data_IF_816367866761
#
_entry.id   IF_816367866761
#
_cell.length_a   1.000
_cell.length_b   1.000
_cell.length_c   1.000
_cell.angle_alpha   90.00
_cell.angle_beta   90.00
_cell.angle_gamma   90.00
#
_symmetry.space_group_name_H-M   'P 1'
#
loop_
_entity.id
_entity.type
_entity.pdbx_description
1 polymer ?
#
# COMPACT_ATOMS: atom_id res chain seq x y z
N UNK A 1 23.07 11.13 -45.98
CA UNK A 1 24.08 11.44 -44.90
C UNK A 1 23.88 10.61 -43.53
N UNK A 2 23.93 9.22 -43.54
CA UNK A 2 24.12 8.16 -42.75
C UNK A 2 25.38 8.72 -41.33
N UNK A 3 25.38 9.26 -40.13
CA UNK A 3 26.51 9.26 -39.00
C UNK A 3 26.21 8.20 -38.19
N UNK A 4 27.10 7.21 -38.55
CA UNK A 4 27.78 6.21 -38.02
C UNK A 4 27.99 6.28 -36.74
N UNK A 5 27.97 5.78 -35.58
CA UNK A 5 27.60 5.94 -34.23
C UNK A 5 29.04 4.99 -33.83
N UNK A 6 29.72 4.98 -33.70
CA UNK A 6 31.49 4.51 -33.39
C UNK A 6 30.99 3.91 -31.91
N UNK A 7 30.66 3.14 -31.43
CA UNK A 7 30.66 1.99 -30.16
C UNK A 7 31.44 2.03 -29.69
N UNK A 8 32.45 2.29 -28.48
CA UNK A 8 33.54 1.96 -27.96
C UNK A 8 32.95 1.28 -27.10
N UNK A 9 33.47 -0.03 -27.65
CA UNK A 9 33.73 -1.48 -26.64
C UNK A 9 34.28 -1.15 -25.50
N UNK A 10 33.89 -1.14 -24.01
CA UNK A 10 34.79 -1.54 -23.13
C UNK A 10 34.36 -2.75 -22.52
N UNK A 11 35.53 -3.41 -22.74
CA UNK A 11 35.31 -4.83 -22.11
C UNK A 11 35.23 -5.12 -20.52
N UNK A 12 34.59 -5.96 -20.99
CA UNK A 12 34.40 -6.88 -19.23
C UNK A 12 35.17 -6.71 -17.94
N UNK A 13 34.84 -6.37 -17.01
CA UNK A 13 35.05 -7.11 -15.44
C UNK A 13 34.02 -8.10 -15.00
N UNK A 14 34.42 -9.22 -14.62
CA UNK A 14 33.46 -10.54 -14.29
C UNK A 14 33.79 -10.16 -12.88
N UNK A 15 32.28 -9.52 -12.57
CA UNK A 15 31.79 -9.51 -10.72
C UNK A 15 30.44 -10.67 -10.77
N UNK A 16 30.39 -11.67 -9.93
CA UNK A 16 29.86 -12.17 -10.12
C UNK A 16 28.43 -12.06 -9.24
N UNK A 17 27.53 -12.30 -10.46
CA UNK A 17 25.89 -11.38 -9.93
C UNK A 17 24.64 -11.74 -11.12
N UNK A 18 24.59 -12.78 -11.14
CA UNK A 18 23.34 -13.31 -11.65
C UNK A 18 22.03 -12.54 -11.87
N UNK A 19 22.02 -11.30 -12.63
CA UNK A 19 21.17 -10.33 -13.12
C UNK A 19 20.70 -11.01 -14.50
N UNK A 20 19.70 -11.41 -14.40
CA UNK A 20 18.93 -12.09 -15.60
C UNK A 20 18.12 -10.73 -15.65
N UNK A 21 17.64 -9.97 -16.38
CA UNK A 21 17.37 -9.03 -16.57
C UNK A 21 16.43 -9.41 -17.87
N UNK A 22 15.30 -9.66 -17.10
CA UNK A 22 13.62 -9.96 -18.64
C UNK A 22 12.80 -8.60 -18.69
N UNK A 23 13.52 -7.33 -19.25
CA UNK A 23 12.55 -6.02 -19.28
C UNK A 23 11.18 -6.59 -20.08
N UNK A 24 9.96 -6.87 -19.12
CA UNK A 24 8.95 -6.65 -20.06
C UNK A 24 7.85 -5.31 -19.66
N UNK A 25 7.54 -4.14 -20.35
CA UNK A 25 7.12 -3.20 -20.64
C UNK A 25 5.59 -2.98 -18.97
N UNK A 26 6.54 -1.87 -17.89
CA UNK A 26 5.42 -1.40 -17.02
C UNK A 26 6.72 -1.26 -16.35
N UNK A 27 7.11 0.15 -16.19
CA UNK A 27 8.28 1.36 -15.09
C UNK A 27 8.30 1.07 -14.06
N UNK A 28 8.39 -0.38 -13.15
CA UNK A 28 8.32 0.15 -11.84
C UNK A 28 9.99 0.32 -11.53
N UNK A 29 10.45 1.17 -10.29
CA UNK A 29 11.46 1.26 -9.80
C UNK A 29 11.93 -0.10 -8.85
N UNK A 30 12.79 -0.52 -9.12
CA UNK A 30 12.89 -2.24 -8.41
C UNK A 30 13.85 -1.42 -7.19
N UNK A 31 13.22 -1.40 -6.18
CA UNK A 31 13.14 -1.11 -4.84
C UNK A 31 14.07 -2.19 -4.59
N UNK A 32 15.52 -2.14 -3.87
CA UNK A 32 16.20 -2.88 -3.12
C UNK A 32 15.25 -3.59 -2.24
N UNK A 33 14.74 -4.99 -2.28
CA UNK A 33 13.78 -5.25 -0.93
C UNK A 33 14.99 -5.72 -0.25
N UNK A 34 14.51 -5.93 1.34
CA UNK A 34 15.15 -6.04 2.39
C UNK A 34 15.38 -7.37 2.29
N UNK A 35 16.51 -7.43 2.76
CA UNK A 35 17.09 -9.49 2.56
C UNK A 35 16.28 -10.12 3.19
N UNK A 36 15.43 -11.12 2.84
CA UNK A 36 14.67 -11.96 3.84
C UNK A 36 12.88 -11.53 3.52
N UNK A 37 12.47 -10.84 2.91
CA UNK A 37 11.81 -10.44 2.83
C UNK A 37 10.74 -11.27 1.48
N UNK A 38 9.52 -12.04 1.26
CA UNK A 38 8.65 -12.02 -0.01
C UNK A 38 8.79 -11.32 -0.95
N UNK A 39 8.47 -11.61 -2.39
CA UNK A 39 8.69 -10.50 -3.58
C UNK A 39 7.22 -9.70 -2.93
N UNK A 40 7.57 -8.40 -3.70
CA UNK A 40 6.32 -7.32 -3.21
C UNK A 40 6.32 -6.94 -2.31
N UNK A 41 6.60 -7.50 -0.81
CA UNK A 41 6.14 -6.82 0.23
C UNK A 41 7.07 -5.84 0.76
N UNK A 42 6.97 -4.56 -0.25
CA UNK A 42 7.78 -3.31 0.05
C UNK A 42 6.45 -2.21 0.46
N UNK A 43 7.18 -1.02 1.32
CA UNK A 43 6.21 0.13 1.43
C UNK A 43 6.07 0.66 0.04
N UNK A 44 6.25 0.55 -0.72
CA UNK A 44 5.84 1.30 -2.00
C UNK A 44 4.63 0.25 -2.53
N UNK A 45 4.63 -0.52 -2.52
CA UNK A 45 3.63 -1.65 -2.79
C UNK A 45 2.81 -1.80 -2.16
N UNK A 46 3.00 -1.77 -0.94
CA UNK A 46 1.76 -1.60 0.26
C UNK A 46 0.87 -0.16 -0.13
N UNK A 47 2.01 1.29 -0.19
CA UNK A 47 1.59 2.53 -0.21
C UNK A 47 0.26 2.07 -1.51
N UNK A 48 0.71 1.95 -2.61
CA UNK A 48 -0.31 1.95 -4.14
C UNK A 48 -1.71 0.90 -3.62
N UNK A 49 -1.07 -0.31 -2.94
CA UNK A 49 -2.26 -0.65 -2.81
C UNK A 49 -3.22 -0.26 -1.82
N UNK A 50 -2.95 -0.10 -1.08
CA UNK A 50 -3.64 1.03 0.24
C UNK A 50 -4.41 2.39 -0.59
N UNK A 51 -3.04 2.93 -1.49
CA UNK A 51 -4.31 3.66 -1.96
C UNK A 51 -5.43 3.98 -2.62
N UNK A 52 -5.26 2.39 -3.83
CA UNK A 52 -6.03 1.92 -4.43
C UNK A 52 -7.67 1.42 -4.09
N UNK A 53 -7.16 0.94 -2.59
CA UNK A 53 -8.52 0.18 -1.26
C UNK A 53 -9.11 1.64 -0.98
N UNK A 54 -8.72 2.76 -0.41
CA UNK A 54 -8.75 3.97 -0.13
C UNK A 54 -9.62 4.35 -0.40
N UNK A 55 -9.13 4.80 -1.56
CA UNK A 55 -10.11 5.00 -2.86
C UNK A 55 -11.47 5.05 -3.42
N UNK A 56 -11.33 3.50 -3.67
CA UNK A 56 -12.85 2.68 -3.47
C UNK A 56 -13.23 2.23 -2.45
N UNK A 57 -12.92 2.72 -1.25
CA UNK A 57 -13.47 2.77 -0.31
C UNK A 57 -14.02 4.19 0.14
N UNK A 58 -13.58 5.35 -0.38
CA UNK A 58 -14.42 6.70 -0.25
C UNK A 58 -15.50 6.72 -1.04
N UNK A 59 -15.65 5.94 -2.60
CA UNK A 59 -16.30 5.69 -3.35
C UNK A 59 -17.51 5.11 -2.93
N UNK A 60 -17.24 4.11 -2.03
CA UNK A 60 -18.08 3.26 -1.47
C UNK A 60 -19.03 4.19 -0.28
N UNK A 61 -18.16 4.80 0.85
CA UNK A 61 -18.76 5.74 1.70
C UNK A 61 -19.67 6.70 0.92
N UNK A 62 -19.33 7.50 -0.18
CA UNK A 62 -20.60 8.50 -0.69
C UNK A 62 -21.32 8.09 -0.87
N UNK A 63 -21.38 6.40 -1.66
CA UNK A 63 -22.72 5.98 -1.40
C UNK A 63 -23.55 5.74 -0.48
N UNK A 64 -22.79 5.59 0.66
CA UNK A 64 -23.77 5.05 2.15
C UNK A 64 -23.63 6.06 2.82
N UNK A 65 -23.99 7.20 3.14
CA UNK A 65 -24.14 8.29 3.62
C UNK A 65 -23.99 7.93 5.59
N UNK A 66 -24.71 6.94 5.62
CA UNK A 66 -25.15 6.88 7.17
C UNK A 66 -23.50 5.68 7.39
N UNK A 67 -22.75 4.98 6.95
CA UNK A 67 -21.57 4.39 7.13
C UNK A 67 -20.88 5.73 7.43
N UNK A 68 -20.23 6.04 6.33
CA UNK A 68 -19.81 7.59 6.67
C UNK A 68 -20.44 8.74 7.01
N UNK A 69 -21.35 8.61 8.00
CA UNK A 69 -21.07 9.17 9.45
C UNK A 69 -21.11 8.70 10.28
N UNK A 70 -21.26 7.50 10.67
CA UNK A 70 -21.08 6.59 11.64
C UNK A 70 -19.13 6.72 11.77
N UNK A 71 -18.43 6.52 10.62
CA UNK A 71 -17.29 6.28 10.61
C UNK A 71 -16.23 7.77 11.00
N UNK A 72 -16.92 8.75 10.07
CA UNK A 72 -16.75 10.44 11.15
C UNK A 72 -16.54 10.58 12.21
N UNK A 73 -17.99 10.18 13.06
CA UNK A 73 -18.14 10.38 14.20
C UNK A 73 -17.27 9.36 14.73
N UNK A 74 -16.88 8.12 14.91
CA UNK A 74 -16.11 7.60 15.43
C UNK A 74 -14.55 8.20 15.42
N UNK A 75 -14.39 8.70 14.17
CA UNK A 75 -12.76 9.53 14.15
C UNK A 75 -13.29 10.34 15.09
N UNK A 76 -13.87 11.39 15.60
CA UNK A 76 -13.97 12.60 16.42
C UNK A 76 -14.33 11.67 18.08
N UNK A 77 -14.24 10.65 18.02
CA UNK A 77 -14.50 10.04 19.69
C UNK A 77 -13.30 9.54 19.85
N UNK A 78 -13.16 9.46 21.42
CA UNK A 78 -12.03 8.62 21.70
C UNK A 78 -12.68 7.51 22.09
N UNK A 79 -13.11 7.41 23.31
CA UNK A 79 -13.02 5.67 23.89
C UNK A 79 -14.94 5.55 23.09
N UNK A 80 -15.08 4.76 22.86
CA UNK A 80 -16.09 4.07 22.13
C UNK A 80 -16.31 3.78 20.85
N UNK A 81 -15.27 4.52 20.30
CA UNK A 81 -15.74 4.63 18.47
C UNK A 81 -15.66 3.48 17.96
N UNK A 82 -14.69 2.35 18.00
CA UNK A 82 -14.95 1.44 17.53
C UNK A 82 -15.70 0.27 17.64
N UNK A 83 -16.26 0.46 19.03
CA UNK A 83 -17.91 -0.19 19.22
C UNK A 83 -19.07 0.50 18.80
N UNK A 84 -18.96 1.49 18.22
CA UNK A 84 -20.15 2.09 17.22
C UNK A 84 -20.26 1.45 15.93
N UNK A 85 -18.68 1.47 15.68
CA UNK A 85 -18.10 1.38 14.08
C UNK A 85 -18.87 -0.40 13.50
N UNK A 86 -18.23 -1.17 15.23
CA UNK A 86 -18.67 -2.58 15.39
C UNK A 86 -20.32 -2.93 15.54
N UNK A 87 -21.23 -1.89 15.91
CA UNK A 87 -22.53 -2.05 16.17
C UNK A 87 -23.35 -1.77 14.89
N UNK A 88 -22.91 -0.96 14.30
CA UNK A 88 -23.06 -0.61 13.11
C UNK A 88 -23.28 -1.86 11.93
N UNK A 89 -22.03 -2.30 11.90
CA UNK A 89 -21.64 -3.25 11.07
C UNK A 89 -22.31 -5.03 11.09
N UNK A 90 -22.67 -5.22 12.40
CA UNK A 90 -22.98 -5.93 12.82
C UNK A 90 -25.37 -5.97 12.59
N UNK A 91 -25.62 -5.13 12.77
CA UNK A 91 -26.91 -4.76 11.78
C UNK A 91 -26.93 -4.47 10.58
N UNK A 92 -25.99 -4.11 9.75
CA UNK A 92 -25.86 -3.97 8.46
C UNK A 92 -24.65 -5.65 7.77
N UNK A 93 -24.70 -6.60 7.94
CA UNK A 93 -23.95 -7.24 7.44
C UNK A 93 -23.55 -7.62 6.02
N UNK A 94 -24.53 -6.99 5.21
CA UNK A 94 -24.24 -6.73 3.75
C UNK A 94 -23.10 -5.51 3.62
N UNK A 95 -22.97 -4.55 3.94
CA UNK A 95 -22.52 -3.23 3.92
C UNK A 95 -20.75 -3.40 4.53
N UNK A 96 -20.89 -4.61 5.43
CA UNK A 96 -19.79 -5.50 5.97
C UNK A 96 -18.69 -6.19 4.72
N UNK A 97 -19.92 -6.86 4.24
CA UNK A 97 -19.19 -7.99 3.40
C UNK A 97 -18.41 -6.96 2.06
N UNK A 98 -19.04 -5.53 1.61
CA UNK A 98 -18.90 -5.29 0.60
C UNK A 98 -17.52 -4.60 1.05
N UNK A 99 -17.38 -3.48 1.93
CA UNK A 99 -16.21 -3.34 2.90
C UNK A 99 -15.00 -4.22 2.92
N UNK A 100 -15.48 -5.28 3.30
CA UNK A 100 -14.58 -6.33 3.19
C UNK A 100 -14.05 -6.85 2.42
N UNK A 101 -14.44 -6.43 1.30
CA UNK A 101 -13.93 -6.76 -0.25
C UNK A 101 -13.38 -5.84 -0.61
N UNK A 102 -13.62 -4.61 -0.11
CA UNK A 102 -12.74 -3.70 -0.68
C UNK A 102 -11.85 -3.76 -0.45
N UNK A 103 -11.80 -4.27 1.02
CA UNK A 103 -10.15 -4.23 2.04
C UNK A 103 -9.52 -5.49 1.46
N UNK A 104 -9.94 -6.38 0.45
CA UNK A 104 -9.29 -7.30 0.41
C UNK A 104 -8.06 -7.40 -0.38
N UNK A 105 -7.72 -6.99 -1.10
CA UNK A 105 -5.98 -6.07 -1.49
C UNK A 105 -5.09 -6.12 -0.96
N UNK A 106 -5.56 -4.96 0.66
CA UNK A 106 -4.84 -4.90 1.63
C UNK A 106 -4.35 -6.33 2.89
N UNK A 107 -5.70 -6.80 2.95
CA UNK A 107 -5.29 -8.01 4.08
C UNK A 107 -4.86 -9.01 3.78
N UNK A 108 -5.35 -9.36 1.84
CA UNK A 108 -4.03 -10.49 1.21
C UNK A 108 -2.69 -10.15 1.63
N UNK A 109 -2.69 -8.39 1.40
CA UNK A 109 -0.91 -8.42 1.18
C UNK A 109 -0.30 -8.51 2.52
N UNK A 110 -1.10 -8.42 3.53
CA UNK A 110 -0.67 -8.65 5.12
C UNK A 110 -0.66 -9.76 5.25
N UNK A 111 -1.49 -10.67 5.32
CA UNK A 111 -1.29 -12.51 4.93
C UNK A 111 -0.12 -12.52 4.53
N UNK A 112 0.13 -12.34 3.18
CA UNK A 112 1.21 -12.44 2.43
C UNK A 112 2.43 -11.67 3.05
N UNK A 113 2.68 -11.16 3.74
CA UNK A 113 4.08 -10.42 3.63
C UNK A 113 4.75 -10.27 5.17
N UNK A 114 3.85 -11.50 6.00
CA UNK A 114 4.49 -12.05 7.68
C UNK A 114 4.03 -10.21 8.33
N UNK A 115 3.55 -9.75 8.22
CA UNK A 115 2.88 -8.45 8.51
C UNK A 115 4.41 -7.47 8.79
N UNK A 116 5.59 -7.88 7.91
CA UNK A 116 7.07 -7.11 8.14
C UNK A 116 6.85 -5.89 7.67
N UNK A 117 5.71 -5.11 6.66
CA UNK A 117 4.91 -3.79 6.70
C UNK A 117 3.48 -3.55 7.09
N UNK A 118 3.80 -3.24 7.92
CA UNK A 118 2.58 -2.96 9.05
C UNK A 118 2.23 -1.63 8.76
N UNK A 119 0.59 -1.19 8.63
CA UNK A 119 -0.14 -0.22 8.59
C UNK A 119 0.67 1.07 9.77
N UNK A 120 0.80 0.45 10.87
CA UNK A 120 1.90 1.08 11.66
C UNK A 120 3.00 1.73 11.81
N UNK A 121 3.48 0.92 10.24
CA UNK A 121 4.94 1.98 9.44
C UNK A 121 4.13 3.31 8.87
N UNK A 122 3.31 3.21 7.95
CA UNK A 122 3.16 4.42 7.62
C UNK A 122 2.00 5.45 8.17
N UNK A 123 1.40 5.08 9.26
CA UNK A 123 0.72 5.64 10.37
C UNK A 123 1.94 6.24 10.99
N UNK A 124 3.27 5.89 11.49
CA UNK A 124 4.25 6.51 12.07
C UNK A 124 4.55 7.49 11.48
N UNK A 125 5.36 7.31 10.18
CA UNK A 125 5.72 8.33 9.14
C UNK A 125 4.83 9.28 9.02
N UNK A 126 3.25 8.95 8.96
CA UNK A 126 2.32 10.15 8.84
C UNK A 126 2.24 11.14 10.28
N UNK A 127 2.38 10.83 11.41
CA UNK A 127 2.84 11.26 12.78
C UNK A 127 4.36 11.89 12.87
N UNK A 128 5.02 11.12 12.07
CA UNK A 128 6.13 11.89 12.03
C UNK A 128 6.78 12.93 11.36
N UNK A 129 5.97 13.07 10.27
CA UNK A 129 5.94 13.99 9.04
C UNK A 129 4.97 15.21 9.53
N UNK A 130 3.85 14.77 10.51
CA UNK A 130 2.60 16.14 11.31
C UNK A 130 3.16 16.53 12.17
N UNK A 131 4.06 16.16 12.92
CA UNK A 131 4.69 16.80 13.63
C UNK A 131 6.23 17.97 13.44
N UNK A 132 6.11 17.87 12.37
CA UNK A 132 7.11 18.75 11.90
C UNK A 132 8.60 17.87 11.90
N UNK A 133 9.18 18.07 11.02
CA UNK A 133 10.76 17.22 11.23
C UNK A 133 11.88 17.38 12.36
N UNK A 134 12.98 16.97 12.40
CA UNK A 134 13.86 17.58 13.71
C UNK A 134 14.58 18.81 13.70
N UNK A 135 13.90 19.43 15.21
CA UNK A 135 15.05 20.91 15.15
C UNK A 135 16.44 19.80 14.65
#
# INVERSE_FOLDING_TARGET
MRTSVVWRTQAASLAVGAAAALTLCGGGVAAAQPAGQPPGCTASNFSHTASGVLAAAGAWLDAHPEANDVLTAAGQRGAGAEQSVRDYFVARPQEYQELRAIAAPLIDLQRGCNAAIQPMQIAALYEALSRGGPH
#
